data_IF_462515549010
#
_entry.id   IF_462515549010
#
_cell.length_a   1.000
_cell.length_b   1.000
_cell.length_c   1.000
_cell.angle_alpha   90.00
_cell.angle_beta   90.00
_cell.angle_gamma   90.00
#
_symmetry.space_group_name_H-M   'P 1'
#
loop_
_entity.id
_entity.type
_entity.pdbx_description
1 polymer ?
#
# COMPACT_ATOMS: atom_id res chain seq x y z
N UNK A 1 13.99 9.86 3.64
CA UNK A 1 13.27 8.21 3.78
C UNK A 1 13.21 7.78 2.20
N UNK A 2 13.59 6.34 2.09
CA UNK A 2 12.84 5.48 0.91
C UNK A 2 12.05 6.00 0.73
N UNK A 3 11.38 5.96 -0.33
CA UNK A 3 9.58 5.55 -0.85
C UNK A 3 10.01 4.30 -2.00
N UNK A 4 9.12 3.78 -1.85
CA UNK A 4 8.97 1.83 -2.43
C UNK A 4 7.87 2.11 -3.37
N UNK A 5 8.12 2.10 -4.26
CA UNK A 5 6.66 1.99 -5.90
C UNK A 5 6.39 0.62 -5.61
N UNK A 6 5.45 -0.13 -5.50
CA UNK A 6 4.75 -1.34 -6.26
C UNK A 6 4.10 -1.00 -6.97
N UNK A 7 4.79 -1.69 -8.30
CA UNK A 7 3.73 -1.43 -9.37
C UNK A 7 3.59 -2.22 -10.05
N UNK A 8 3.68 -3.55 -9.45
CA UNK A 8 3.49 -4.64 -9.86
C UNK A 8 2.14 -5.35 -9.81
N UNK A 9 1.74 -6.72 -11.00
CA UNK A 9 0.42 -6.57 -11.22
C UNK A 9 0.11 -6.95 -12.15
N UNK A 10 -0.26 -7.85 -13.16
CA UNK A 10 -0.75 -8.72 -14.19
C UNK A 10 -2.22 -8.31 -14.08
N UNK A 11 -3.23 -7.82 -14.94
CA UNK A 11 -4.44 -7.77 -15.32
C UNK A 11 -4.77 -8.75 -16.11
N UNK A 12 -5.74 -9.91 -15.33
CA UNK A 12 -6.13 -10.83 -16.51
C UNK A 12 -7.32 -10.34 -17.85
N UNK A 13 -7.31 -11.16 -18.58
CA UNK A 13 -8.08 -11.00 -19.00
C UNK A 13 -10.02 -11.03 -18.76
N UNK A 14 -10.41 -11.56 -17.86
CA UNK A 14 -11.59 -11.80 -17.35
C UNK A 14 -11.70 -10.04 -16.44
N UNK A 15 -10.57 -9.35 -16.10
CA UNK A 15 -10.78 -8.04 -15.31
C UNK A 15 -11.55 -7.20 -16.56
N UNK A 16 -12.25 -6.57 -15.65
CA UNK A 16 -13.07 -5.11 -16.33
C UNK A 16 -11.90 -4.07 -16.63
N UNK A 17 -10.56 -3.85 -15.99
CA UNK A 17 -9.97 -3.12 -16.43
C UNK A 17 -9.21 -3.39 -17.67
N UNK A 18 -9.08 -4.44 -18.20
CA UNK A 18 -8.12 -5.55 -18.97
C UNK A 18 -8.14 -4.78 -20.48
N UNK A 19 -9.42 -4.31 -21.06
CA UNK A 19 -9.21 -3.47 -21.84
C UNK A 19 -8.81 -1.83 -21.95
N UNK A 20 -8.67 -1.48 -20.52
CA UNK A 20 -8.41 -0.06 -20.63
C UNK A 20 -6.82 0.02 -20.06
N UNK A 21 -6.34 -1.03 -20.01
CA UNK A 21 -4.77 -1.42 -20.09
C UNK A 21 -4.65 -1.55 -21.35
N UNK A 22 -5.09 -1.90 -22.57
CA UNK A 22 -4.74 -2.01 -23.47
C UNK A 22 -3.04 -2.76 -23.57
N UNK A 23 -2.65 -3.77 -22.95
CA UNK A 23 -1.92 -5.14 -22.56
C UNK A 23 -0.98 -4.33 -21.64
N UNK A 24 -1.11 -3.10 -21.17
CA UNK A 24 0.18 -2.49 -20.19
C UNK A 24 -0.22 -2.78 -19.14
N UNK A 25 0.74 -2.78 -18.63
CA UNK A 25 0.95 -3.21 -16.81
C UNK A 25 -0.44 -2.17 -16.03
N UNK A 26 -1.39 -2.79 -14.71
CA UNK A 26 -2.04 -2.07 -14.44
C UNK A 26 -1.74 -0.77 -13.92
N UNK A 27 -0.91 -0.27 -13.31
CA UNK A 27 -0.09 0.98 -13.46
C UNK A 27 0.40 1.80 -13.76
N UNK A 28 0.22 1.39 -15.10
CA UNK A 28 0.38 1.95 -16.60
C UNK A 28 -0.93 2.59 -17.45
N UNK A 29 -2.44 2.01 -16.74
CA UNK A 29 -3.46 2.69 -17.37
C UNK A 29 -3.62 4.10 -16.88
N UNK A 30 -3.89 4.89 -17.96
CA UNK A 30 -3.70 5.92 -18.17
C UNK A 30 -5.12 6.74 -17.27
N UNK A 31 -4.96 8.21 -16.27
CA UNK A 31 -5.77 8.23 -15.43
C UNK A 31 -5.48 9.99 -15.24
N UNK A 32 -6.25 11.03 -15.93
CA UNK A 32 -6.17 11.72 -15.80
C UNK A 32 -5.01 12.56 -16.85
N UNK A 33 -4.81 11.71 -17.94
CA UNK A 33 -3.96 12.20 -19.10
C UNK A 33 -2.36 11.70 -18.69
N UNK A 34 -2.11 11.23 -17.55
CA UNK A 34 -1.08 9.91 -17.21
C UNK A 34 -0.92 9.14 -16.59
N UNK A 35 0.07 7.90 -17.09
CA UNK A 35 -0.03 6.85 -16.30
C UNK A 35 -0.46 7.02 -14.93
N UNK A 36 -1.32 6.04 -14.13
CA UNK A 36 -1.78 5.66 -12.72
C UNK A 36 -0.59 6.08 -11.64
N UNK A 37 0.65 5.01 -11.91
CA UNK A 37 2.16 5.26 -10.90
C UNK A 37 2.35 6.68 -11.40
N UNK A 38 2.33 7.73 -12.33
CA UNK A 38 3.16 9.16 -12.88
C UNK A 38 2.40 9.51 -11.48
N UNK A 39 1.02 9.72 -11.28
CA UNK A 39 0.38 10.24 -9.94
C UNK A 39 1.25 10.39 -8.94
N UNK A 40 1.70 9.11 -8.25
CA UNK A 40 1.83 8.38 -6.98
C UNK A 40 3.61 8.83 -6.98
N UNK A 41 3.92 8.88 -8.14
CA UNK A 41 5.71 9.49 -8.60
C UNK A 41 6.05 11.03 -8.51
N UNK A 42 4.95 11.08 -9.06
CA UNK A 42 4.90 12.43 -8.57
C UNK A 42 4.61 13.41 -7.14
N UNK A 43 4.05 13.05 -6.68
CA UNK A 43 3.66 12.83 -5.06
C UNK A 43 4.95 12.55 -3.96
N UNK A 44 5.59 11.13 -4.44
CA UNK A 44 6.80 10.99 -3.84
C UNK A 44 7.75 11.88 -4.14
N UNK A 45 7.69 12.45 -5.59
CA UNK A 45 8.93 13.71 -5.74
C UNK A 45 8.86 15.16 -4.79
N UNK A 46 7.43 15.26 -5.11
CA UNK A 46 7.23 16.69 -4.12
C UNK A 46 7.32 16.21 -2.58
N UNK A 47 7.28 14.95 -2.27
CA UNK A 47 7.49 14.94 -0.78
C UNK A 47 8.87 15.31 -0.38
N UNK A 48 8.92 16.23 0.70
CA UNK A 48 10.45 16.46 1.30
C UNK A 48 11.07 15.74 2.04
N UNK A 49 10.35 14.83 2.96
CA UNK A 49 10.65 13.80 3.46
C UNK A 49 11.30 12.35 2.90
N UNK A 50 11.00 12.31 1.15
CA UNK A 50 11.65 11.20 0.59
C UNK A 50 12.60 12.19 0.04
N UNK A 51 13.81 10.89 0.00
CA UNK A 51 15.32 11.27 -0.93
C UNK A 51 15.45 10.36 -1.94
N UNK A 52 14.63 9.80 -2.33
CA UNK A 52 14.86 8.75 -3.21
C UNK A 52 13.65 7.61 -3.39
N UNK A 53 13.27 7.15 -4.77
CA UNK A 53 12.36 6.25 -5.07
C UNK A 53 12.84 4.95 -5.75
N UNK A 54 12.84 3.60 -5.47
CA UNK A 54 12.60 2.52 -6.09
C UNK A 54 11.06 2.28 -6.54
N UNK A 55 11.03 1.86 -7.49
CA UNK A 55 9.90 1.53 -8.17
C UNK A 55 10.01 0.24 -8.38
N UNK A 56 9.16 -1.03 -7.89
CA UNK A 56 9.73 -2.41 -8.06
C UNK A 56 7.90 -2.61 -9.25
N UNK A 57 8.21 -3.52 -10.21
CA UNK A 57 7.18 -4.39 -10.57
C UNK A 57 7.09 -4.11 -11.81
N UNK A 58 7.99 -3.17 -12.74
CA UNK A 58 7.42 -2.51 -14.19
C UNK A 58 9.26 -3.09 -14.85
N UNK A 59 8.93 -3.76 -16.28
CA UNK A 59 10.28 -4.04 -16.81
C UNK A 59 10.68 -2.72 -17.51
N UNK A 60 9.93 -1.50 -18.07
CA UNK A 60 10.56 -0.36 -18.33
C UNK A 60 9.53 1.03 -17.65
N UNK A 61 10.39 1.92 -17.08
CA UNK A 61 10.30 2.94 -16.74
C UNK A 61 10.61 4.20 -17.22
N UNK A 62 11.12 4.04 -18.77
CA UNK A 62 11.64 5.08 -19.75
C UNK A 62 10.29 5.68 -19.74
N UNK A 63 9.14 5.91 -20.02
CA UNK A 63 7.97 6.99 -20.10
C UNK A 63 7.63 7.69 -18.64
N UNK A 64 8.52 7.16 -17.73
CA UNK A 64 7.82 8.15 -16.24
C UNK A 64 8.98 9.31 -16.34
N UNK A 65 8.29 10.21 -15.65
CA UNK A 65 9.40 10.99 -15.13
C UNK A 65 9.26 11.46 -13.20
N UNK A 66 10.75 11.67 -13.35
CA UNK A 66 11.26 11.78 -11.86
C UNK A 66 12.28 12.75 -11.70
N UNK A 67 12.52 13.37 -10.96
CA UNK A 67 12.84 14.52 -10.53
C UNK A 67 14.18 14.20 -9.10
N UNK A 68 13.75 12.97 -8.82
CA UNK A 68 14.48 12.57 -7.67
C UNK A 68 15.06 11.21 -8.14
N UNK A 69 15.96 10.65 -7.32
CA UNK A 69 17.11 9.71 -7.34
C UNK A 69 15.99 8.35 -7.60
N UNK A 70 16.02 7.74 -8.81
CA UNK A 70 14.75 6.71 -8.98
C UNK A 70 16.04 5.04 -9.40
N UNK A 71 15.90 3.75 -8.75
CA UNK A 71 15.82 2.76 -9.03
C UNK A 71 14.51 2.11 -9.35
N UNK A 72 15.37 0.96 -10.44
CA UNK A 72 14.06 0.38 -10.55
C UNK A 72 14.17 -1.25 -10.95
N UNK A 73 13.20 -2.20 -10.42
CA UNK A 73 13.58 -3.70 -10.69
C UNK A 73 12.23 -4.25 -11.56
N UNK A 74 11.93 -5.57 -12.49
CA UNK A 74 10.84 -6.02 -12.39
C UNK A 74 10.43 -6.54 -11.51
N UNK A 75 9.16 -7.24 -11.38
CA UNK A 75 8.49 -7.63 -11.22
C UNK A 75 8.73 -9.26 -10.41
N UNK A 76 9.12 -9.37 -9.30
CA UNK A 76 10.01 -10.49 -8.63
C UNK A 76 8.73 -11.70 -8.42
N UNK A 77 7.93 -11.46 -8.19
CA UNK A 77 6.03 -12.66 -8.60
C UNK A 77 5.58 -12.63 -7.58
N UNK A 78 5.96 -11.54 -6.58
CA UNK A 78 4.93 -11.28 -5.38
C UNK A 78 5.38 -9.76 -4.97
N UNK A 79 4.82 -9.61 -3.34
CA UNK A 79 4.54 -8.30 -3.76
C UNK A 79 5.63 -8.10 -2.15
N UNK A 80 5.49 -9.33 -1.80
CA UNK A 80 7.14 -9.75 -0.35
C UNK A 80 8.72 -9.77 -1.02
N UNK A 81 8.24 -10.59 -2.15
CA UNK A 81 9.46 -10.57 -3.45
C UNK A 81 10.02 -8.97 -3.46
N UNK A 82 8.90 -8.60 -4.23
CA UNK A 82 9.31 -7.08 -4.79
C UNK A 82 9.74 -5.81 -3.14
N UNK A 83 9.21 -5.84 -2.08
CA UNK A 83 9.38 -5.17 -1.25
C UNK A 83 10.71 -5.69 -0.38
N UNK A 84 11.37 -7.18 -0.90
CA UNK A 84 12.02 -8.00 -0.15
C UNK A 84 13.76 -7.25 -1.28
N UNK A 85 13.74 -7.03 -2.56
CA UNK A 85 15.14 -6.63 -3.09
C UNK A 85 14.85 -5.21 -3.10
N UNK A 86 13.95 -4.77 -3.10
CA UNK A 86 13.61 -2.94 -2.77
C UNK A 86 14.20 -2.74 -1.30
N UNK A 87 14.06 -3.36 0.01
CA UNK A 87 14.76 -3.58 1.31
C UNK A 87 16.68 -3.65 1.08
N UNK A 88 16.77 -4.84 0.38
CA UNK A 88 17.94 -5.52 0.05
C UNK A 88 18.94 -4.03 -0.44
N UNK A 89 18.19 -3.65 -1.01
CA UNK A 89 18.97 -2.30 -2.03
C UNK A 89 19.22 -1.18 -1.34
N UNK A 90 17.96 -0.43 -0.27
CA UNK A 90 18.21 0.21 0.76
C UNK A 90 19.21 -0.19 1.79
N UNK A 91 18.81 -1.37 2.00
CA UNK A 91 20.14 -1.94 3.17
C UNK A 91 21.78 -1.60 2.55
N UNK A 92 22.16 -2.14 1.30
CA UNK A 92 23.00 -1.87 0.64
C UNK A 92 23.73 -0.41 0.27
N UNK A 93 22.54 0.93 0.09
CA UNK A 93 23.08 2.06 -0.12
C UNK A 93 23.45 2.57 1.04
N UNK A 94 22.57 2.56 1.98
CA UNK A 94 22.70 3.16 3.47
C UNK A 94 22.21 1.65 4.15
N UNK A 95 23.64 1.61 4.76
CA UNK A 95 23.43 0.43 5.83
C UNK A 95 22.87 0.60 7.65
N UNK A 96 22.40 0.25 8.34
CA UNK A 96 21.31 1.13 8.82
C UNK A 96 20.26 1.83 8.91
N UNK A 97 19.90 1.92 7.85
CA UNK A 97 18.38 2.32 8.07
C UNK A 97 17.33 1.43 8.03
N UNK A 98 16.35 1.56 9.35
CA UNK A 98 15.69 1.11 9.69
C UNK A 98 13.98 1.00 9.04
N UNK A 99 13.59 2.46 8.25
CA UNK A 99 12.62 2.55 7.89
C UNK A 99 12.61 2.77 6.52
N UNK A 100 11.70 2.48 5.61
CA UNK A 100 11.09 3.14 4.48
C UNK A 100 9.41 2.72 3.95
N UNK A 101 8.82 4.01 3.25
CA UNK A 101 7.62 4.33 2.72
C UNK A 101 7.55 2.93 1.89
N UNK A 102 6.40 2.26 2.07
CA UNK A 102 5.76 1.05 1.12
C UNK A 102 4.47 2.00 0.42
N UNK A 103 4.44 2.21 -0.77
CA UNK A 103 3.68 3.29 -1.68
C UNK A 103 3.00 2.11 -3.29
N UNK A 104 1.47 1.74 -2.89
CA UNK A 104 1.01 1.22 -4.02
C UNK A 104 0.72 1.91 -5.40
N UNK A 105 1.08 1.30 -6.37
CA UNK A 105 1.07 2.21 -7.72
C UNK A 105 -0.60 2.66 -7.83
N UNK A 106 -1.07 2.03 -7.71
CA UNK A 106 -2.83 2.45 -8.09
C UNK A 106 -3.56 3.25 -6.73
N UNK A 107 -2.99 4.01 -6.54
CA UNK A 107 -3.58 4.86 -5.12
C UNK A 107 -3.15 6.41 -5.50
N UNK A 108 -3.64 6.88 -6.91
CA UNK A 108 -3.30 7.86 -8.09
C UNK A 108 -3.72 9.22 -7.10
N UNK A 109 -4.62 9.21 -6.08
CA UNK A 109 -5.18 10.50 -5.59
C UNK A 109 -4.35 11.35 -4.24
N UNK A 110 -3.24 10.52 -3.97
CA UNK A 110 -2.21 10.73 -2.57
C UNK A 110 -1.52 11.98 -3.40
N UNK A 111 -1.02 13.02 -2.18
CA UNK A 111 -0.83 14.07 -2.59
C UNK A 111 1.11 13.75 -1.88
N UNK A 112 1.51 14.95 -1.80
CA UNK A 112 3.21 14.77 -1.03
C UNK A 112 2.25 15.35 0.31
N UNK A 113 1.38 15.88 0.85
CA UNK A 113 1.75 17.17 2.20
C UNK A 113 0.48 15.02 2.73
N UNK A 114 0.37 14.21 2.17
CA UNK A 114 -0.31 13.12 2.64
C UNK A 114 1.04 12.31 2.32
N UNK A 115 1.51 12.36 2.00
CA UNK A 115 3.26 11.18 2.45
C UNK A 115 3.49 11.97 3.22
N UNK A 116 3.79 13.21 3.50
CA UNK A 116 4.46 13.66 4.91
C UNK A 116 3.66 13.67 6.05
N UNK A 117 2.74 14.01 5.80
CA UNK A 117 1.64 13.37 7.20
C UNK A 117 1.66 11.91 7.78
N UNK A 118 1.93 11.05 6.59
CA UNK A 118 1.96 9.20 7.20
C UNK A 118 3.10 9.30 7.02
N UNK A 119 4.40 9.85 6.49
CA UNK A 119 5.24 9.77 7.26
C UNK A 119 5.83 10.04 8.61
N UNK A 120 5.17 11.30 9.02
CA UNK A 120 5.27 11.97 10.31
C UNK A 120 4.46 11.00 11.68
N UNK A 121 3.25 10.59 10.88
CA UNK A 121 2.23 9.61 12.08
C UNK A 121 2.84 8.27 12.27
N UNK A 122 4.07 7.89 11.77
CA UNK A 122 4.41 6.52 11.69
C UNK A 122 6.05 6.46 12.20
N UNK A 123 6.47 6.86 13.41
CA UNK A 123 7.39 7.35 13.74
C UNK A 123 7.43 6.79 15.26
N UNK A 124 6.45 5.88 15.69
CA UNK A 124 6.46 5.29 16.87
C UNK A 124 7.55 4.28 17.23
N UNK A 125 8.62 4.44 17.97
CA UNK A 125 9.51 3.39 18.36
C UNK A 125 9.45 2.01 18.64
N UNK A 126 9.72 0.68 18.21
CA UNK A 126 9.73 -0.55 18.51
C UNK A 126 9.05 -1.27 17.49
N UNK A 127 8.10 -0.79 16.11
CA UNK A 127 7.80 -1.53 16.11
C UNK A 127 8.03 -1.52 14.18
N UNK A 128 7.71 -2.89 13.79
CA UNK A 128 8.09 -3.56 12.32
C UNK A 128 7.76 -2.65 11.04
N UNK A 129 6.16 -2.54 11.52
CA UNK A 129 5.36 -2.24 10.45
C UNK A 129 3.95 -1.34 10.93
N UNK A 130 3.65 -0.19 10.36
CA UNK A 130 2.79 0.50 10.49
C UNK A 130 1.88 0.49 9.55
N UNK A 131 0.77 -0.22 10.10
CA UNK A 131 -0.33 -0.49 8.93
C UNK A 131 -1.68 -0.05 9.14
N UNK A 132 -1.07 1.29 7.70
CA UNK A 132 -2.14 2.08 7.56
C UNK A 132 -4.11 1.90 7.72
N UNK A 133 -4.75 1.89 8.04
CA UNK A 133 -6.25 1.93 7.68
C UNK A 133 -7.02 2.90 8.00
N UNK A 134 -8.38 2.88 6.92
CA UNK A 134 -9.01 3.64 7.09
C UNK A 134 -10.35 3.36 7.78
N UNK A 135 -10.87 4.40 8.49
CA UNK A 135 -12.43 4.11 9.13
C UNK A 135 -13.59 4.03 7.45
N UNK A 136 -14.61 3.52 7.78
CA UNK A 136 -15.70 3.89 6.87
C UNK A 136 -16.44 5.00 6.98
N UNK A 137 -16.66 5.46 7.99
CA UNK A 137 -17.22 6.61 7.68
C UNK A 137 -16.25 7.84 7.07
N UNK A 138 -14.69 7.71 7.19
CA UNK A 138 -13.91 8.63 6.64
C UNK A 138 -14.26 8.58 5.20
N UNK A 139 -13.83 6.94 4.48
CA UNK A 139 -14.36 6.51 3.46
C UNK A 139 -15.78 7.09 2.23
N UNK A 140 -16.66 6.82 3.36
CA UNK A 140 -18.09 6.43 2.51
C UNK A 140 -18.08 8.26 2.76
N UNK A 141 -17.98 9.12 3.14
CA UNK A 141 -17.76 10.36 3.70
C UNK A 141 -16.74 11.29 1.93
N UNK A 142 -15.73 10.53 1.75
CA UNK A 142 -15.20 11.07 0.63
C UNK A 142 -15.45 10.39 -0.77
N UNK A 143 -15.67 9.13 -0.67
CA UNK A 143 -15.85 8.05 -1.72
C UNK A 143 -17.66 7.27 -1.64
N UNK A 144 -18.35 7.97 -1.27
CA UNK A 144 -19.82 7.47 -1.24
C UNK A 144 -20.67 5.89 -1.64
N UNK A 145 -20.02 6.23 -3.33
CA UNK A 145 -20.19 5.18 -4.31
C UNK A 145 -19.50 4.28 -4.35
N UNK A 146 -18.07 4.07 -3.53
CA UNK A 146 -16.93 2.87 -3.30
C UNK A 146 -17.35 1.68 -2.79
N UNK A 147 -17.37 0.73 -3.31
CA UNK A 147 -18.07 -0.32 -2.14
C UNK A 147 -16.64 -0.81 -1.72
N UNK A 148 -16.12 -0.88 -0.54
CA UNK A 148 -15.07 -1.51 -0.04
C UNK A 148 -15.22 -2.51 1.04
N UNK A 149 -14.53 -3.65 1.12
CA UNK A 149 -14.99 -4.29 2.66
C UNK A 149 -14.30 -3.55 4.07
N UNK A 150 -14.98 -3.69 4.65
CA UNK A 150 -14.72 -3.02 6.22
C UNK A 150 -14.66 -4.55 7.11
N UNK A 151 -13.97 -4.71 7.94
CA UNK A 151 -13.57 -5.47 9.83
C UNK A 151 -14.45 -4.41 10.12
N UNK A 152 -14.88 -5.48 10.72
CA UNK A 152 -15.29 -5.14 11.82
C UNK A 152 -14.61 -5.12 13.12
N UNK A 153 -14.26 -3.76 14.61
CA UNK A 153 -13.79 -4.03 15.72
C UNK A 153 -14.59 -3.08 15.91
N UNK A 154 -14.18 -3.76 17.44
CA UNK A 154 -15.23 -3.08 18.64
C UNK A 154 -14.97 -1.55 18.62
N UNK A 155 -14.02 -0.40 17.99
CA UNK A 155 -13.93 0.66 18.24
C UNK A 155 -14.43 1.31 17.13
N UNK A 156 -14.96 0.33 15.79
CA UNK A 156 -15.25 0.85 14.53
C UNK A 156 -14.93 -0.32 13.29
N UNK A 157 -15.25 0.57 12.16
CA UNK A 157 -15.04 -0.38 10.81
C UNK A 157 -14.02 -0.05 10.29
N UNK A 158 -13.16 -0.53 9.49
CA UNK A 158 -11.77 -0.44 9.11
C UNK A 158 -11.60 -1.17 7.72
N UNK A 159 -11.12 -0.37 6.76
CA UNK A 159 -10.67 -1.53 5.33
C UNK A 159 -9.43 -0.94 5.31
N UNK A 160 -8.18 -1.87 5.24
CA UNK A 160 -6.72 -1.63 4.71
C UNK A 160 -6.58 -0.31 3.81
N UNK A 161 -5.46 0.53 3.73
CA UNK A 161 -4.36 1.39 2.91
C UNK A 161 -3.76 0.50 2.08
N UNK A 162 -3.18 1.40 1.25
CA UNK A 162 -2.11 0.83 0.65
C UNK A 162 -0.74 1.89 0.51
N UNK A 163 -0.84 2.58 1.26
CA UNK A 163 0.06 3.49 2.02
C UNK A 163 0.78 3.12 3.52
N UNK A 164 2.02 2.17 3.65
CA UNK A 164 2.46 2.13 4.83
C UNK A 164 4.12 2.28 5.23
N UNK A 165 4.73 2.42 6.49
CA UNK A 165 5.83 2.72 6.96
C UNK A 165 6.13 0.88 7.42
N UNK A 166 7.51 0.58 7.21
CA UNK A 166 7.69 -0.49 7.15
C UNK A 166 9.24 -0.57 7.07
N UNK A 167 9.72 -1.39 8.47
CA UNK A 167 11.41 -1.91 8.96
C UNK A 167 12.13 -2.38 8.05
N UNK A 168 12.82 -2.18 7.05
CA UNK A 168 13.64 -2.79 6.40
C UNK A 168 14.12 -4.37 6.99
N UNK A 169 13.60 -4.25 7.82
CA UNK A 169 14.82 -5.83 8.79
C UNK A 169 12.79 -6.87 8.75
N UNK A 170 11.89 -5.69 8.71
CA UNK A 170 10.97 -6.87 9.03
C UNK A 170 10.28 -7.47 7.03
N UNK A 171 10.91 -7.47 6.45
CA UNK A 171 10.90 -7.84 5.21
C UNK A 171 11.32 -9.22 5.44
N UNK A 172 12.76 -9.47 5.79
CA UNK A 172 13.72 -10.71 6.11
C UNK A 172 12.68 -11.78 7.07
N UNK A 173 12.50 -10.89 7.72
CA UNK A 173 11.42 -11.78 8.80
C UNK A 173 10.15 -12.61 8.00
N UNK A 174 9.55 -11.34 7.59
CA UNK A 174 8.29 -11.66 6.71
C UNK A 174 8.70 -13.17 5.94
N UNK A 175 9.93 -13.10 4.63
CA UNK A 175 9.93 -13.89 4.04
C UNK A 175 10.67 -15.30 4.80
N UNK A 176 11.10 -15.28 5.93
CA UNK A 176 11.70 -16.62 6.73
C UNK A 176 10.48 -17.05 7.22
N UNK A 177 9.31 -16.43 7.41
CA UNK A 177 7.73 -17.21 8.37
C UNK A 177 7.12 -17.80 6.94
N UNK A 178 7.81 -17.23 5.72
CA UNK A 178 7.00 -17.98 4.50
C UNK A 178 5.79 -17.07 4.03
N UNK A 179 5.74 -16.41 4.42
CA UNK A 179 4.27 -15.03 4.00
C UNK A 179 4.34 -15.26 2.68
N UNK A 180 5.15 -15.54 1.84
CA UNK A 180 5.36 -15.81 0.24
C UNK A 180 4.43 -16.39 0.11
N UNK A 181 4.11 -18.04 1.02
CA UNK A 181 2.80 -18.88 0.75
C UNK A 181 1.82 -18.19 0.98
N UNK A 182 1.72 -17.96 1.53
CA UNK A 182 0.29 -17.24 1.96
C UNK A 182 -1.01 -16.64 1.10
N UNK A 183 -0.01 -15.72 0.42
CA UNK A 183 -0.75 -14.95 -0.70
C UNK A 183 -1.71 -16.01 -1.51
N UNK A 184 -0.77 -17.45 -1.60
CA UNK A 184 -1.70 -18.40 -3.02
C UNK A 184 -2.51 -19.87 -1.98
N UNK A 185 -2.43 -19.43 -0.31
CA UNK A 185 -3.01 -20.14 0.73
C UNK A 185 -3.82 -19.30 1.46
N UNK A 186 -4.42 -19.06 1.51
CA UNK A 186 -5.19 -18.16 2.38
C UNK A 186 -5.83 -18.89 3.82
N UNK A 187 -6.09 -19.88 3.93
CA UNK A 187 -5.76 -20.81 4.56
C UNK A 187 -4.59 -21.21 6.22
N UNK A 188 -3.26 -21.14 5.27
CA UNK A 188 -2.22 -20.85 5.76
C UNK A 188 -1.98 -20.19 6.89
N UNK A 189 -3.02 -18.07 6.59
CA UNK A 189 -2.85 -17.26 7.21
C UNK A 189 -3.79 -17.36 8.88
N UNK A 190 -4.93 -18.29 8.37
CA UNK A 190 -5.55 -18.60 9.41
C UNK A 190 -5.02 -19.42 10.50
N UNK A 191 -4.08 -20.59 9.89
CA UNK A 191 -3.54 -21.33 10.62
C UNK A 191 -2.47 -20.70 11.42
N UNK A 192 -2.18 -19.97 10.94
CA UNK A 192 -1.04 -18.62 11.62
C UNK A 192 -1.35 -18.27 12.81
N UNK A 193 -2.27 -17.29 12.60
CA UNK A 193 -2.84 -16.48 13.38
C UNK A 193 -3.61 -17.55 14.81
N UNK A 194 -3.71 -18.44 14.17
CA UNK A 194 -4.67 -19.12 14.95
C UNK A 194 -6.18 -19.58 14.47
N UNK A 195 -7.00 -20.61 14.73
CA UNK A 195 -9.09 -20.43 14.34
C UNK A 195 -9.38 -20.05 15.26
N UNK A 196 -8.54 -20.10 16.70
CA UNK A 196 -9.34 -19.93 17.62
C UNK A 196 -9.04 -18.06 17.85
N UNK A 197 -8.35 -17.78 17.48
CA UNK A 197 -8.24 -16.43 17.51
C UNK A 197 -9.21 -15.77 16.24
N UNK A 198 -9.51 -16.30 15.44
CA UNK A 198 -9.97 -16.15 14.38
C UNK A 198 -11.56 -15.92 14.84
N UNK A 199 -11.93 -17.32 15.50
CA UNK A 199 -13.25 -17.14 15.57
C UNK A 199 -13.36 -16.56 16.81
N UNK A 200 -12.35 -16.14 17.72
CA UNK A 200 -12.91 -15.16 18.90
C UNK A 200 -13.21 -13.94 18.87
N UNK A 201 -12.33 -13.25 17.67
CA UNK A 201 -12.38 -11.95 16.71
C UNK A 201 -14.05 -12.20 16.24
N UNK A 202 -14.35 -12.75 15.39
CA UNK A 202 -15.76 -13.09 14.97
C UNK A 202 -17.14 -12.88 15.90
N UNK A 203 -16.59 -13.31 17.17
CA UNK A 203 -18.05 -13.33 17.88
C UNK A 203 -17.35 -11.86 18.92
N UNK A 204 -16.54 -11.98 18.93
CA UNK A 204 -16.02 -10.44 20.38
C UNK A 204 -15.36 -10.41 19.82
N UNK A 205 -15.80 -8.98 18.46
CA UNK A 205 -14.06 -8.01 17.99
C UNK A 205 -13.57 -7.41 19.09
N UNK A 206 -12.27 -7.65 18.88
CA UNK A 206 -11.70 -6.51 20.08
C UNK A 206 -11.03 -5.17 19.21
N UNK A 207 -10.74 -4.54 20.14
CA UNK A 207 -10.37 -3.44 19.48
C UNK A 207 -9.29 -3.42 18.22
N UNK A 208 -8.70 -2.15 17.65
CA UNK A 208 -7.96 -2.37 16.47
C UNK A 208 -6.61 -2.71 16.90
N UNK A 209 -6.26 -1.95 17.98
CA UNK A 209 -5.18 -1.38 18.82
C UNK A 209 -4.87 -3.34 19.05
N UNK A 210 -6.02 -3.92 20.01
CA UNK A 210 -5.98 -5.11 20.57
C UNK A 210 -5.27 -6.28 19.43
N UNK A 211 -6.60 -5.84 18.37
CA UNK A 211 -5.97 -7.49 17.24
C UNK A 211 -4.61 -7.24 16.23
N UNK A 212 -4.36 -5.69 16.07
CA UNK A 212 -2.86 -5.50 15.92
C UNK A 212 -2.08 -6.21 16.97
N UNK A 213 -2.21 -6.06 18.39
CA UNK A 213 -1.31 -7.19 19.41
C UNK A 213 -1.60 -8.48 19.12
N UNK A 214 -2.47 -9.05 18.97
CA UNK A 214 -2.72 -10.38 18.78
C UNK A 214 -2.25 -10.97 17.70
N UNK A 215 -1.88 -10.39 15.98
CA UNK A 215 -1.21 -10.81 14.77
C UNK A 215 -0.30 -10.29 15.25
N UNK A 216 0.54 -9.51 15.72
CA UNK A 216 1.74 -9.11 16.27
C UNK A 216 2.49 -10.45 17.28
N UNK A 217 1.93 -10.73 18.13
CA UNK A 217 2.30 -11.94 19.45
C UNK A 217 2.91 -13.10 18.36
N UNK A 218 1.33 -13.60 17.05
CA UNK A 218 1.12 -14.74 16.17
C UNK A 218 2.22 -14.71 15.16
N UNK A 219 2.76 -14.28 14.87
CA UNK A 219 3.63 -13.63 13.95
C UNK A 219 4.91 -13.56 13.93
N UNK A 220 4.96 -12.76 15.23
CA UNK A 220 6.29 -12.83 15.77
C UNK A 220 6.36 -11.03 14.55
N UNK A 221 5.67 -10.25 14.37
CA UNK A 221 6.28 -9.15 13.80
C UNK A 221 5.54 -7.84 14.85
N UNK A 222 6.33 -6.68 14.80
CA UNK A 222 5.68 -5.80 15.32
C UNK A 222 4.95 -4.57 14.76
N UNK A 223 3.78 -5.23 14.41
CA UNK A 223 2.75 -4.54 13.91
C UNK A 223 1.69 -3.52 14.76
N UNK A 224 1.75 -2.35 14.24
CA UNK A 224 1.19 -1.05 14.46
C UNK A 224 0.05 -0.62 13.89
N UNK A 225 -1.33 -0.85 13.87
CA UNK A 225 -2.11 -0.37 13.07
C UNK A 225 -3.21 1.17 13.63
N UNK A 226 -2.80 1.77 12.38
CA UNK A 226 -2.82 3.61 12.79
C UNK A 226 -4.06 3.71 11.89
N UNK A 227 -5.12 4.29 12.08
CA UNK A 227 -6.03 4.63 11.73
C UNK A 227 -5.95 6.32 11.37
N UNK A 228 -6.07 6.11 9.85
CA UNK A 228 -5.66 6.89 8.88
C UNK A 228 -7.03 8.06 8.55
N UNK A 229 -6.70 9.25 8.69
CA UNK A 229 -7.62 9.95 8.00
C UNK A 229 -7.76 10.71 6.42
N UNK A 230 -6.96 10.19 5.73
CA UNK A 230 -6.63 10.51 4.36
C UNK A 230 -7.25 8.93 3.48
N UNK A 231 -8.75 9.07 3.18
CA UNK A 231 -9.15 7.90 2.41
C UNK A 231 -8.25 7.99 1.31
N UNK A 232 -7.44 8.80 0.61
CA UNK A 232 -6.87 8.66 -0.74
C UNK A 232 -5.95 7.25 -0.84
N UNK A 233 -5.56 6.78 0.29
CA UNK A 233 -4.10 5.71 0.50
C UNK A 233 -5.15 4.54 0.69
N UNK A 234 -6.70 4.80 0.47
CA UNK A 234 -7.08 3.26 0.57
C UNK A 234 -8.12 3.24 -0.78
N UNK A 235 -8.15 4.31 -1.43
CA UNK A 235 -8.73 4.33 -2.77
C UNK A 235 -7.82 3.66 -4.27
N UNK A 236 -7.77 2.54 -4.11
CA UNK A 236 -7.24 2.19 -5.29
C UNK A 236 -7.96 1.98 -6.47
N UNK A 237 -7.03 1.72 -7.72
CA UNK A 237 -8.40 1.37 -8.54
C UNK A 237 -8.40 -0.08 -8.95
N UNK A 238 -9.66 -0.56 -8.69
CA UNK A 238 -9.31 -2.31 -8.64
C UNK A 238 -10.61 -2.51 -9.49
N UNK A 239 -11.44 -1.52 -10.53
CA UNK A 239 -12.83 -1.70 -11.10
C UNK A 239 -12.69 -0.39 -12.23
N UNK A 240 -13.77 -0.77 -12.46
CA UNK A 240 -13.90 0.55 -13.85
C UNK A 240 -14.48 1.63 -13.33
N UNK A 241 -15.64 1.08 -12.11
CA UNK A 241 -16.16 2.43 -11.54
C UNK A 241 -14.99 3.26 -10.29
N UNK A 242 -13.98 2.69 -9.94
CA UNK A 242 -13.05 2.95 -9.41
C UNK A 242 -12.18 4.32 -10.08
N UNK A 243 -11.90 3.32 -11.20
CA UNK A 243 -11.04 4.22 -12.29
C UNK A 243 -11.94 5.65 -13.12
N UNK A 244 -13.27 5.55 -13.12
CA UNK A 244 -14.03 6.65 -13.34
C UNK A 244 -14.02 7.99 -12.01
N UNK A 245 -14.41 7.35 -10.96
CA UNK A 245 -14.31 8.43 -9.80
C UNK A 245 -13.04 8.69 -9.63
N UNK A 246 -12.29 8.31 -9.69
CA UNK A 246 -10.57 8.87 -9.77
C UNK A 246 -10.41 9.73 -11.20
N UNK A 247 -10.60 9.59 -12.25
CA UNK A 247 -10.90 10.87 -13.53
C UNK A 247 -11.74 11.59 -13.08
N UNK A 248 -12.57 11.49 -12.47
CA UNK A 248 -13.77 12.91 -11.80
C UNK A 248 -12.77 13.92 -11.06
N UNK A 249 -12.19 12.81 -10.03
CA UNK A 249 -11.76 13.64 -9.02
C UNK A 249 -10.39 14.33 -8.91
N UNK A 250 -9.60 13.98 -9.95
CA UNK A 250 -8.42 14.44 -11.03
C UNK A 250 -8.63 15.42 -11.14
N UNK A 251 -10.21 15.29 -12.52
CA UNK A 251 -10.09 16.44 -13.11
C UNK A 251 -10.60 18.05 -12.14
N UNK A 252 -11.53 17.56 -11.14
CA UNK A 252 -12.00 18.87 -9.80
C UNK A 252 -10.95 19.38 -9.37
N UNK A 253 -9.78 18.56 -9.18
CA UNK A 253 -8.05 19.06 -8.61
C UNK A 253 -7.83 20.41 -9.45
N UNK A 254 -7.64 19.53 -11.13
CA UNK A 254 -6.84 20.44 -11.27
C UNK A 254 -7.31 21.86 -12.37
N UNK A 255 -9.16 21.95 -12.25
CA UNK A 255 -9.78 23.03 -12.35
C UNK A 255 -9.71 24.26 -10.92
N UNK A 256 -9.35 23.66 -9.87
CA UNK A 256 -9.23 24.32 -9.00
C UNK A 256 -7.76 25.04 -7.67
N UNK A 257 -6.74 24.17 -8.83
CA UNK A 257 -5.34 24.37 -8.25
C UNK A 257 -4.77 25.43 -9.89
#
# INVERSE_FOLDING_TARGET
MYAVILAGGKINPGNELFIESNGLPKSMISVGGKPMIQWVLDAANQAKSVERIIIVGLDDISSLKSEKPVAHFPDQGGIFENLAIASALILKEVPGTDYFLSISADIPLITDEIIEAIIAENQEPGFDIFYNVVEQNVMEAAFPSVKRTYMKFSDGRFCGADMHVMSTKTIQKLINLGFVQFRKRPFKLIKLVGIDSVLRMLFFPPTLATAGKVVSRRCGIAGYPVACKYPEIAMDIDTLQHLEIVREKLLEKNMHG
#
